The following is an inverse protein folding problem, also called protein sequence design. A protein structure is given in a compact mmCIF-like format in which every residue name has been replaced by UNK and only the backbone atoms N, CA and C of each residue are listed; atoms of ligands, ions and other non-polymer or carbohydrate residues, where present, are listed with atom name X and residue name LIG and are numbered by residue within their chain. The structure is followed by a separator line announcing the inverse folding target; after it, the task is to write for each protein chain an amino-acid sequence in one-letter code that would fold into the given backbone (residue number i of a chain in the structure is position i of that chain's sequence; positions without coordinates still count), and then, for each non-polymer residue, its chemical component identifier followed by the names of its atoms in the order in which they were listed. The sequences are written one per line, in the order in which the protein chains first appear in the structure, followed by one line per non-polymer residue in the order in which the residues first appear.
data_IF_270767794545
#
_entry.id   IF_270767794545
#
_cell.length_a   1.000
_cell.length_b   1.000
_cell.length_c   1.000
_cell.angle_alpha   90.00
_cell.angle_beta   90.00
_cell.angle_gamma   90.00
#
_symmetry.space_group_name_H-M   'P 1'
#
loop_
_entity.id
_entity.type
_entity.pdbx_description
1 polymer ?
#
# COMPACT_ATOMS: atom_id res chain seq x y z
N UNK A 1 59.68 6.35 55.10
CA UNK A 1 58.39 6.54 55.57
C UNK A 1 57.62 5.84 54.27
N UNK A 2 56.64 5.06 54.88
CA UNK A 2 55.62 4.48 54.37
C UNK A 2 54.74 4.31 53.40
N UNK A 3 54.45 3.63 52.58
CA UNK A 3 53.18 3.20 51.78
C UNK A 3 51.84 3.49 50.86
N UNK A 4 51.56 4.04 49.40
CA UNK A 4 50.19 3.65 49.26
C UNK A 4 49.00 3.57 50.10
N UNK A 5 48.02 3.97 49.62
CA UNK A 5 47.00 3.66 48.52
C UNK A 5 45.69 4.60 48.24
N UNK A 6 44.68 4.17 47.35
CA UNK A 6 43.48 4.56 46.99
C UNK A 6 43.49 6.03 46.73
N UNK A 7 43.57 5.56 44.90
CA UNK A 7 42.09 6.28 44.32
C UNK A 7 40.84 5.10 44.36
N UNK A 8 40.00 5.60 43.76
CA UNK A 8 38.39 5.02 44.00
C UNK A 8 37.42 5.17 44.70
N UNK A 9 36.19 6.33 44.66
CA UNK A 9 35.65 6.32 45.01
C UNK A 9 34.21 7.10 44.43
N UNK A 10 35.13 8.35 43.96
CA UNK A 10 33.76 9.18 43.11
C UNK A 10 33.60 8.71 42.02
N UNK A 11 34.00 8.35 40.86
CA UNK A 11 33.69 8.04 39.63
C UNK A 11 32.79 6.45 39.14
N UNK A 12 32.61 5.42 40.60
CA UNK A 12 31.92 4.45 40.73
C UNK A 12 30.05 4.59 40.77
N UNK A 13 29.93 6.00 41.66
CA UNK A 13 28.49 6.67 42.14
C UNK A 13 27.64 7.03 40.78
N UNK A 14 28.92 8.07 40.16
CA UNK A 14 28.13 8.39 39.10
C UNK A 14 28.13 7.25 38.19
N UNK A 15 28.48 6.44 37.72
CA UNK A 15 28.26 5.79 36.27
C UNK A 15 27.18 4.27 37.31
N UNK A 16 26.68 4.51 38.53
CA UNK A 16 25.59 3.46 39.15
C UNK A 16 24.80 4.31 39.14
N UNK A 17 24.69 5.70 38.98
CA UNK A 17 23.40 6.88 38.77
C UNK A 17 22.91 6.74 37.64
N UNK A 18 23.93 6.69 36.71
CA UNK A 18 23.70 6.32 34.73
C UNK A 18 22.93 5.13 34.53
N UNK A 19 23.56 3.80 34.99
CA UNK A 19 22.59 2.80 34.70
C UNK A 19 21.54 2.72 35.48
N UNK A 20 21.30 2.67 37.27
CA UNK A 20 20.33 2.89 37.74
C UNK A 20 19.02 4.05 36.75
N UNK A 21 19.43 4.98 36.02
CA UNK A 21 18.36 5.57 35.15
C UNK A 21 17.99 4.87 34.05
N UNK A 22 18.90 4.18 33.35
CA UNK A 22 18.91 3.57 32.12
C UNK A 22 17.86 2.16 32.24
N UNK A 23 18.28 1.42 33.70
CA UNK A 23 17.01 0.76 34.13
C UNK A 23 15.97 0.88 34.39
N UNK A 24 15.58 2.13 35.16
CA UNK A 24 14.15 2.38 35.03
C UNK A 24 13.70 2.90 33.92
N UNK A 25 14.28 3.79 33.09
CA UNK A 25 13.79 4.11 31.95
C UNK A 25 13.50 2.69 30.92
N UNK A 26 14.09 1.86 30.87
CA UNK A 26 14.27 0.67 30.28
C UNK A 26 12.63 -0.50 30.66
N UNK A 27 12.85 0.25 32.05
CA UNK A 27 11.62 -0.82 32.83
C UNK A 27 10.27 0.23 32.87
N UNK A 28 10.56 1.43 32.76
CA UNK A 28 9.08 2.30 32.05
C UNK A 28 8.90 2.08 30.85
N UNK A 29 9.94 2.44 29.56
CA UNK A 29 9.73 1.93 28.38
C UNK A 29 9.11 0.52 28.22
N UNK A 30 9.24 -0.92 29.22
CA UNK A 30 9.04 -2.21 28.97
C UNK A 30 7.44 -2.02 29.58
N UNK A 31 7.53 -1.85 30.43
CA UNK A 31 5.66 -1.34 30.94
C UNK A 31 5.18 -1.05 30.27
N UNK A 32 5.45 0.81 29.48
CA UNK A 32 4.82 1.30 28.61
C UNK A 32 4.61 0.30 27.18
N UNK A 33 5.51 -0.43 26.93
CA UNK A 33 5.29 -1.53 25.61
C UNK A 33 4.16 -2.38 25.77
N UNK A 34 3.79 -2.38 27.48
CA UNK A 34 3.04 -3.58 27.73
C UNK A 34 1.16 -3.28 27.63
N UNK A 35 1.31 -1.56 27.38
CA UNK A 35 0.09 -0.98 27.44
C UNK A 35 -0.28 0.28 26.11
N UNK A 36 1.14 -0.12 25.43
CA UNK A 36 0.80 1.05 23.60
C UNK A 36 1.24 -0.26 22.82
N UNK A 37 0.71 0.13 21.63
CA UNK A 37 0.60 -0.63 20.09
C UNK A 37 0.82 0.49 19.38
N UNK A 38 1.81 -0.10 18.27
CA UNK A 38 1.88 0.87 17.39
C UNK A 38 0.75 0.49 16.11
N UNK A 39 0.37 1.18 15.92
CA UNK A 39 -0.56 1.22 14.71
C UNK A 39 -0.31 1.83 13.53
N UNK A 40 -0.36 1.18 12.17
CA UNK A 40 -0.06 1.46 11.22
C UNK A 40 -1.68 1.58 10.72
N UNK A 41 -2.02 3.10 10.11
CA UNK A 41 -2.98 3.61 9.67
C UNK A 41 -2.41 3.80 8.02
N UNK A 42 -2.65 3.13 6.93
CA UNK A 42 -2.95 3.34 5.71
C UNK A 42 -4.43 4.48 5.61
N UNK A 43 -3.82 5.40 4.59
CA UNK A 43 -5.05 6.20 4.36
C UNK A 43 -4.78 6.75 3.03
N UNK A 44 -5.79 6.81 1.92
CA UNK A 44 -6.04 6.95 0.98
C UNK A 44 -5.95 8.97 0.39
N UNK A 45 -5.18 9.42 -0.58
CA UNK A 45 -5.20 10.71 -0.98
C UNK A 45 -5.36 10.68 -2.60
N UNK A 46 -5.38 12.02 -2.59
CA UNK A 46 -5.55 13.02 -3.91
C UNK A 46 -4.28 13.44 -4.52
N UNK A 47 -3.93 13.14 -5.95
CA UNK A 47 -2.56 14.14 -5.89
C UNK A 47 -3.35 14.70 -7.44
N UNK A 48 -2.70 15.85 -7.64
CA UNK A 48 -2.40 16.20 -9.23
C UNK A 48 -1.55 16.93 -9.00
N UNK A 49 -1.03 16.86 -10.68
CA UNK A 49 0.19 16.92 -11.45
C UNK A 49 0.30 17.64 -13.16
N UNK A 50 1.03 18.39 -13.83
CA UNK A 50 0.75 18.84 -14.94
C UNK A 50 1.82 17.64 -15.79
N UNK A 51 2.15 16.93 -15.60
CA UNK A 51 2.49 15.73 -16.31
C UNK A 51 2.76 14.18 -15.30
N UNK A 52 2.97 13.32 -15.27
CA UNK A 52 2.95 12.05 -14.97
C UNK A 52 4.12 11.43 -13.68
N UNK A 53 5.10 13.14 -13.66
CA UNK A 53 5.99 12.68 -13.15
C UNK A 53 6.03 14.01 -12.05
N UNK A 54 5.32 14.66 -11.62
CA UNK A 54 5.39 15.70 -10.64
C UNK A 54 3.91 15.86 -9.85
N UNK A 55 3.20 14.68 -9.16
CA UNK A 55 2.47 14.65 -8.28
C UNK A 55 2.16 15.67 -7.37
N UNK A 56 1.78 16.36 -6.72
CA UNK A 56 2.03 17.17 -5.41
C UNK A 56 0.21 17.03 -5.23
N UNK A 57 0.25 17.26 -3.39
CA UNK A 57 -0.94 17.47 -2.95
C UNK A 57 -1.58 18.87 -3.40
N UNK A 58 -2.62 18.80 -4.18
CA UNK A 58 -3.37 20.13 -4.62
C UNK A 58 -3.96 21.27 -2.94
N UNK A 59 -3.63 22.03 -3.40
CA UNK A 59 -3.81 23.36 -1.88
C UNK A 59 -4.78 23.44 -1.76
N UNK A 60 -6.16 22.85 -2.40
CA UNK A 60 -7.87 23.28 -2.13
C UNK A 60 -8.06 21.61 -1.40
N UNK A 61 -7.38 21.05 -1.35
CA UNK A 61 -8.24 19.75 -0.55
C UNK A 61 -7.40 19.35 0.47
N UNK A 62 -7.82 19.08 1.96
CA UNK A 62 -7.81 18.29 2.70
C UNK A 62 -7.58 16.40 2.27
N UNK A 63 -5.98 16.03 2.33
CA UNK A 63 -6.10 15.03 2.72
C UNK A 63 -5.90 14.08 3.76
N UNK A 64 -6.03 12.65 4.22
CA UNK A 64 -6.67 11.65 3.40
C UNK A 64 -8.24 12.04 2.68
N UNK A 65 -8.37 11.78 2.02
CA UNK A 65 -10.14 11.39 1.62
C UNK A 65 -10.48 10.55 1.81
N UNK A 66 -9.96 9.39 2.05
CA UNK A 66 -10.35 8.38 2.95
C UNK A 66 -9.37 7.57 3.76
N UNK A 67 -10.33 7.19 4.73
CA UNK A 67 -9.56 6.89 6.16
C UNK A 67 -10.15 5.51 6.35
N UNK A 68 -9.76 4.29 7.71
CA UNK A 68 -10.85 3.58 8.02
C UNK A 68 -11.79 4.36 8.76
N UNK A 69 -11.98 5.16 9.02
CA UNK A 69 -12.96 5.28 9.85
C UNK A 69 -14.73 5.75 8.79
N UNK A 70 -14.41 6.34 7.60
CA UNK A 70 -15.24 5.82 6.62
C UNK A 70 -15.80 4.80 6.37
N UNK A 71 -15.25 3.71 6.31
CA UNK A 71 -15.30 2.12 6.36
C UNK A 71 -16.86 2.00 7.50
N UNK A 72 -18.29 1.63 6.83
CA UNK A 72 -19.41 1.15 7.83
C UNK A 72 -19.96 0.16 7.81
N UNK A 73 -19.35 -0.33 6.76
CA UNK A 73 -20.15 -1.99 6.83
C UNK A 73 -19.22 -2.91 7.42
N UNK A 74 -18.23 -2.53 7.42
CA UNK A 74 -17.18 -4.05 8.25
C UNK A 74 -16.31 -3.04 9.08
N UNK A 75 -15.56 -3.53 10.16
CA UNK A 75 -14.26 -2.95 11.01
C UNK A 75 -13.34 -2.85 10.47
N UNK A 76 -12.57 -1.39 9.79
CA UNK A 76 -11.73 -1.28 9.00
C UNK A 76 -10.07 -1.20 9.96
N UNK A 77 -9.44 -1.71 9.85
CA UNK A 77 -7.95 -1.48 10.76
C UNK A 77 -7.27 0.22 9.73
N UNK A 78 -7.23 -0.10 8.21
CA UNK A 78 -6.64 0.79 7.36
C UNK A 78 -7.38 0.68 5.89
N UNK A 79 -7.24 1.82 4.77
CA UNK A 79 -7.36 1.70 3.12
C UNK A 79 -6.27 1.70 2.62
N UNK A 80 -5.82 1.20 1.85
CA UNK A 80 -4.80 1.59 0.70
C UNK A 80 -5.26 0.72 -0.72
N UNK A 81 -3.65 0.93 -1.45
CA UNK A 81 -3.89 0.19 -2.98
C UNK A 81 -5.04 1.07 -3.45
N UNK A 82 -5.56 2.07 -3.23
CA UNK A 82 -6.80 2.75 -4.18
C UNK A 82 -6.26 3.22 -6.03
N UNK A 83 -6.96 2.45 -7.37
CA UNK A 83 -7.22 2.12 -7.87
C UNK A 83 -9.01 2.94 -8.70
N UNK A 84 -8.56 4.05 -8.98
CA UNK A 84 -9.97 4.39 -9.75
C UNK A 84 -10.59 4.41 -11.79
N UNK A 85 -11.68 4.77 -12.04
CA UNK A 85 -12.00 4.89 -12.86
C UNK A 85 -13.13 5.82 -13.08
N UNK A 86 -13.43 6.64 -14.74
CA UNK A 86 -14.03 7.70 -14.91
C UNK A 86 -15.29 7.02 -15.65
N UNK A 87 -16.68 6.88 -15.83
CA UNK A 87 -17.51 6.81 -16.25
C UNK A 87 -18.77 7.81 -16.30
N UNK A 88 -18.99 8.19 -17.63
CA UNK A 88 -19.96 9.58 -17.47
C UNK A 88 -20.09 10.24 -16.48
N UNK A 89 -18.86 10.97 -16.58
CA UNK A 89 -18.56 11.92 -15.34
C UNK A 89 -18.64 11.52 -14.04
N UNK A 90 -18.83 10.30 -13.06
CA UNK A 90 -18.69 9.54 -12.36
C UNK A 90 -17.42 9.16 -11.79
N UNK A 91 -16.54 9.07 -11.26
CA UNK A 91 -15.41 8.31 -10.81
C UNK A 91 -15.86 7.59 -9.21
N UNK A 92 -14.96 6.31 -9.78
CA UNK A 92 -15.78 5.48 -8.57
C UNK A 92 -13.90 4.53 -8.30
N UNK A 93 -13.84 4.56 -7.35
CA UNK A 93 -12.30 4.26 -6.21
C UNK A 93 -12.48 3.00 -5.42
N UNK A 94 -11.70 1.66 -6.38
CA UNK A 94 -11.48 0.73 -5.93
C UNK A 94 -10.18 -0.05 -4.72
N UNK A 95 -10.68 0.21 -3.68
CA UNK A 95 -9.40 -0.18 -2.74
C UNK A 95 -9.39 -1.40 -1.88
N UNK A 96 -8.13 -1.89 -1.31
CA UNK A 96 -8.13 -2.25 -0.14
C UNK A 96 -8.77 -1.84 0.91
N UNK A 97 -9.39 -2.70 1.76
CA UNK A 97 -10.13 -2.46 3.19
C UNK A 97 -9.07 -3.68 4.00
N UNK A 98 -8.52 -3.45 5.13
CA UNK A 98 -8.36 -4.40 6.01
C UNK A 98 -8.83 -4.49 7.28
N UNK A 99 -9.86 -5.91 7.19
CA UNK A 99 -11.27 -6.18 8.08
C UNK A 99 -10.35 -6.63 9.21
N UNK A 100 -10.63 -6.02 9.78
CA UNK A 100 -10.12 -6.07 11.62
C UNK A 100 -10.86 -7.28 12.28
N UNK A 101 -12.00 -7.44 11.84
CA UNK A 101 -12.79 -8.52 11.90
C UNK A 101 -12.53 -10.34 11.69
N UNK A 102 -12.06 -10.09 10.36
CA UNK A 102 -11.38 -11.48 9.69
C UNK A 102 -10.02 -11.22 9.65
N UNK A 103 -9.18 -10.14 9.87
CA UNK A 103 -7.71 -10.16 9.31
C UNK A 103 -7.27 -10.50 8.32
N UNK A 104 -8.14 -9.79 7.46
CA UNK A 104 -7.28 -9.92 5.88
C UNK A 104 -8.04 -8.48 5.06
N UNK A 105 -7.30 -8.61 3.57
CA UNK A 105 -8.37 -7.57 2.53
C UNK A 105 -9.32 -7.70 2.06
N UNK A 106 -10.32 -6.87 2.00
CA UNK A 106 -11.45 -7.07 1.50
C UNK A 106 -11.28 -5.81 0.13
N UNK A 107 -12.23 -5.99 -0.77
CA UNK A 107 -11.98 -4.56 -1.64
C UNK A 107 -13.44 -3.88 -1.53
N UNK A 108 -12.95 -2.65 -1.04
CA UNK A 108 -13.70 -1.48 -1.16
C UNK A 108 -14.15 -0.50 -2.09
N UNK A 109 -15.74 0.00 -2.49
CA UNK A 109 -15.83 1.01 -3.47
C UNK A 109 -16.25 2.58 -2.88
N UNK A 110 -15.58 3.42 -3.27
CA UNK A 110 -16.07 4.79 -3.24
C UNK A 110 -16.18 6.02 -4.73
N UNK A 111 -16.98 6.49 -4.60
CA UNK A 111 -17.75 7.42 -5.79
C UNK A 111 -17.66 9.07 -5.73
N UNK A 112 -17.10 9.48 -6.44
CA UNK A 112 -17.23 10.99 -6.56
C UNK A 112 -17.46 11.39 -8.01
N UNK A 113 -18.02 13.16 -7.80
CA UNK A 113 -18.60 13.37 -9.10
C UNK A 113 -17.58 14.46 -9.51
N UNK A 114 -16.36 14.72 -8.65
CA UNK A 114 -15.26 15.80 -9.03
C UNK A 114 -13.93 15.36 -8.57
N UNK A 115 -13.62 13.69 -8.13
CA UNK A 115 -12.85 13.22 -8.43
C UNK A 115 -11.72 13.64 -6.84
N UNK A 116 -12.36 14.47 -6.04
CA UNK A 116 -11.58 14.95 -4.66
C UNK A 116 -12.68 14.69 -3.85
N UNK A 117 -14.14 14.99 -3.21
CA UNK A 117 -14.51 14.29 -2.84
C UNK A 117 -15.27 12.72 -3.02
N UNK A 118 -14.57 11.88 -2.16
CA UNK A 118 -15.21 10.97 -1.70
C UNK A 118 -16.29 9.88 -1.37
N UNK A 119 -17.16 10.02 -1.42
CA UNK A 119 -18.03 8.77 -0.24
C UNK A 119 -17.61 7.39 -0.77
N UNK A 120 -17.58 6.69 0.80
CA UNK A 120 -17.59 5.32 0.98
C UNK A 120 -19.31 4.64 0.24
N UNK A 121 -19.46 3.91 -0.24
CA UNK A 121 -19.86 2.84 -0.48
C UNK A 121 -20.46 1.35 0.03
N UNK A 122 -19.41 0.50 -0.05
CA UNK A 122 -19.91 -0.53 0.29
C UNK A 122 -18.68 -1.54 -0.30
N UNK A 123 -18.34 -2.84 0.84
CA UNK A 123 -17.75 -3.89 0.00
C UNK A 123 -18.10 -4.28 -1.28
N UNK A 124 -17.60 -4.33 -1.84
CA UNK A 124 -17.60 -5.36 -3.43
C UNK A 124 -16.94 -6.27 -3.71
N UNK A 125 -16.07 -7.02 -3.23
CA UNK A 125 -15.19 -8.41 -3.28
C UNK A 125 -15.02 -8.45 -1.65
N UNK A 126 -15.29 -9.75 -1.46
CA UNK A 126 -14.56 -10.28 0.01
C UNK A 126 -14.34 -12.11 -0.41
N UNK A 127 -13.42 -12.20 -0.40
CA UNK A 127 -13.08 -13.57 -0.84
C UNK A 127 -12.69 -14.97 0.63
N UNK A 128 -12.10 -15.69 0.51
CA UNK A 128 -11.64 -16.35 1.85
C UNK A 128 -10.45 -16.14 1.80
N UNK A 129 -9.70 -15.59 1.08
CA UNK A 129 -8.18 -15.35 1.08
C UNK A 129 -8.26 -13.45 1.35
N UNK A 130 -6.73 -13.21 1.51
CA UNK A 130 -6.11 -11.54 1.33
C UNK A 130 -6.35 -10.79 -0.11
N UNK A 131 -7.50 -9.61 0.09
CA UNK A 131 -7.49 -9.08 -1.16
C UNK A 131 -6.98 -7.80 -1.53
N UNK A 132 -5.67 -7.44 -2.06
CA UNK A 132 -5.41 -5.73 -2.41
C UNK A 132 -5.30 -5.25 -3.21
N UNK A 133 -4.45 -4.39 -4.14
CA UNK A 133 -4.10 -4.10 -4.94
C UNK A 133 -5.70 -4.09 -6.32
N UNK A 134 -6.47 -3.80 -5.89
CA UNK A 134 -7.45 -4.27 -7.12
C UNK A 134 -7.25 -3.66 -8.49
N UNK A 135 -6.58 -4.09 -9.82
CA UNK A 135 -6.08 -3.04 -10.65
C UNK A 135 -7.67 -3.05 -11.67
N UNK A 136 -8.26 -1.80 -11.50
CA UNK A 136 -9.79 -1.93 -11.91
C UNK A 136 -9.41 -1.49 -13.78
N UNK A 137 -9.97 -2.34 -14.45
CA UNK A 137 -9.78 -1.18 -16.10
C UNK A 137 -10.79 -1.43 -16.78
N UNK A 138 -11.31 -1.08 -18.04
CA UNK A 138 -12.12 -1.39 -19.20
C UNK A 138 -12.36 -2.06 -20.00
N UNK A 139 -13.22 -2.82 -20.44
CA UNK A 139 -12.31 -3.40 -21.91
C UNK A 139 -13.66 -4.08 -22.36
N UNK A 140 -13.75 -3.53 -24.28
CA UNK A 140 -14.89 -4.06 -24.63
C UNK A 140 -16.02 -3.29 -23.55
N UNK A 141 -16.41 -2.17 -23.95
CA UNK A 141 -17.33 -2.04 -23.13
C UNK A 141 -17.48 -2.45 -21.40
N UNK A 142 -16.90 -3.15 -20.91
CA UNK A 142 -16.75 -3.99 -19.50
C UNK A 142 -15.84 -3.87 -18.42
N UNK A 143 -16.06 -4.12 -17.36
CA UNK A 143 -15.04 -3.81 -16.16
C UNK A 143 -14.76 -4.40 -15.52
N UNK A 144 -13.46 -4.97 -15.27
CA UNK A 144 -12.64 -5.71 -14.94
C UNK A 144 -12.09 -5.23 -13.88
N UNK A 145 -11.37 -6.55 -13.13
CA UNK A 145 -10.62 -5.95 -11.93
C UNK A 145 -9.33 -7.30 -11.47
N UNK A 146 -8.48 -6.99 -11.41
CA UNK A 146 -7.12 -7.80 -11.32
C UNK A 146 -6.96 -7.17 -9.98
N UNK A 147 -7.42 -7.84 -8.40
CA UNK A 147 -6.60 -7.72 -7.62
C UNK A 147 -5.24 -8.69 -7.03
N UNK A 148 -4.62 -8.40 -5.94
CA UNK A 148 -3.40 -8.88 -5.58
C UNK A 148 -4.40 -10.41 -4.68
N UNK A 149 -3.70 -10.85 -5.54
CA UNK A 149 -4.29 -12.80 -4.83
C UNK A 149 -3.55 -13.72 -4.19
N UNK A 150 -2.14 -13.71 -3.69
CA UNK A 150 -1.20 -13.95 -3.43
C UNK A 150 -1.53 -15.05 -2.74
N UNK A 151 -2.35 -14.76 -1.71
CA UNK A 151 -2.81 -16.08 -0.78
C UNK A 151 -3.28 -17.42 -1.47
N UNK A 152 -3.99 -17.29 -2.61
CA UNK A 152 -4.41 -17.79 -3.36
C UNK A 152 -3.82 -18.60 -4.62
N UNK A 153 -2.46 -18.31 -4.46
CA UNK A 153 -1.10 -18.60 -5.46
C UNK A 153 -1.75 -18.41 -6.91
N UNK A 154 -2.28 -17.46 -7.32
CA UNK A 154 -2.97 -16.99 -8.62
C UNK A 154 -2.70 -15.28 -8.99
N UNK A 155 -2.79 -15.40 -10.57
CA UNK A 155 -3.88 -13.96 -10.42
C UNK A 155 -5.30 -14.19 -11.03
N UNK A 156 -5.91 -13.70 -10.71
CA UNK A 156 -7.66 -13.99 -10.38
C UNK A 156 -8.15 -12.67 -11.31
N UNK A 157 -8.54 -12.79 -12.56
CA UNK A 157 -9.80 -11.92 -13.86
C UNK A 157 -11.09 -12.09 -12.71
N UNK A 158 -11.44 -11.04 -12.31
CA UNK A 158 -12.91 -10.85 -12.39
C UNK A 158 -14.07 -10.01 -13.08
N UNK A 159 -14.87 -10.11 -13.49
CA UNK A 159 -15.65 -9.34 -14.01
C UNK A 159 -16.98 -8.90 -13.54
N UNK A 160 -17.28 -7.08 -14.14
CA UNK A 160 -18.54 -6.47 -13.12
C UNK A 160 -19.59 -7.09 -13.47
N UNK A 161 -20.44 -7.97 -12.73
CA UNK A 161 -22.09 -8.43 -13.43
C UNK A 161 -22.61 -7.41 -13.45
N UNK A 162 -22.63 -5.96 -12.26
CA UNK A 162 -23.72 -4.94 -11.79
C UNK A 162 -22.55 -4.24 -11.84
N UNK A 163 -21.69 -3.73 -13.10
CA UNK A 163 -20.85 -2.17 -12.42
C UNK A 163 -21.64 -1.12 -11.28
N UNK A 164 -20.92 -0.65 -10.38
CA UNK A 164 -19.70 -0.84 -10.03
C UNK A 164 -19.69 -1.75 -8.93
N UNK A 165 -20.93 -2.48 -8.27
CA UNK A 165 -20.87 -2.83 -7.00
C UNK A 165 -21.14 -4.61 -7.12
N UNK A 166 -20.98 -5.08 -8.43
CA UNK A 166 -20.99 -6.86 -8.39
C UNK A 166 -20.02 -7.20 -9.43
N UNK A 167 -19.20 -8.10 -8.51
CA UNK A 167 -17.53 -8.51 -9.42
C UNK A 167 -18.11 -10.48 -9.26
N UNK A 168 -17.59 -10.75 -10.17
CA UNK A 168 -17.81 -12.02 -10.44
C UNK A 168 -16.27 -13.19 -10.61
N UNK A 169 -15.57 -13.50 -10.43
CA UNK A 169 -14.65 -14.18 -10.74
C UNK A 169 -14.78 -14.97 -12.17
N UNK A 170 -14.39 -14.82 -12.98
CA UNK A 170 -14.47 -15.49 -14.44
C UNK A 170 -13.16 -16.52 -14.99
N UNK A 171 -11.62 -16.17 -14.52
CA UNK A 171 -10.81 -16.50 -15.15
C UNK A 171 -9.39 -16.28 -13.56
N UNK A 172 -8.52 -17.92 -14.16
CA UNK A 172 -7.21 -17.72 -13.47
C UNK A 172 -6.28 -17.68 -14.32
N UNK A 173 -5.53 -16.05 -14.50
CA UNK A 173 -4.91 -16.06 -15.44
C UNK A 173 -3.42 -16.41 -15.44
N UNK A 174 -2.83 -16.65 -14.26
CA UNK A 174 -1.42 -17.06 -14.11
C UNK A 174 -2.19 -18.05 -12.83
N UNK A 175 -1.40 -19.58 -12.35
CA UNK A 175 -0.96 -20.06 -11.10
C UNK A 175 0.33 -20.70 -10.92
N UNK A 176 0.19 -21.08 -9.28
CA UNK A 176 1.56 -21.78 -9.15
C UNK A 176 2.68 -21.00 -8.37
N UNK A 177 2.24 -19.51 -8.36
CA UNK A 177 3.02 -18.92 -7.77
C UNK A 177 2.82 -17.78 -6.22
N UNK A 178 3.75 -17.33 -5.88
CA UNK A 178 3.26 -15.91 -4.92
C UNK A 178 3.41 -14.23 -5.65
N UNK A 179 2.52 -14.47 -6.68
CA UNK A 179 2.26 -12.92 -7.00
C UNK A 179 1.61 -11.94 -6.78
N UNK A 180 2.47 -10.90 -6.52
CA UNK A 180 2.19 -9.80 -5.89
C UNK A 180 1.69 -8.37 -6.96
N UNK A 181 1.02 -7.44 -6.34
CA UNK A 181 1.07 -6.47 -7.18
C UNK A 181 0.51 -6.00 -8.41
N UNK A 182 -0.28 -7.10 -9.36
CA UNK A 182 -0.35 -7.69 -11.11
C UNK A 182 -0.88 -6.09 -11.35
N UNK A 183 -0.13 -6.12 -12.73
CA UNK A 183 -0.44 -4.74 -13.35
C UNK A 183 -0.82 -5.40 -14.96
N UNK A 184 -1.74 -4.98 -15.46
CA UNK A 184 -1.81 -5.41 -16.88
C UNK A 184 -2.51 -4.24 -17.64
N UNK A 185 -2.05 -3.97 -18.37
CA UNK A 185 -2.09 -2.88 -19.80
C UNK A 185 -1.87 -3.78 -21.11
N UNK A 186 -2.80 -2.97 -21.76
CA UNK A 186 -2.94 -3.06 -23.67
C UNK A 186 -1.87 -1.92 -24.33
N UNK A 187 -0.95 -2.77 -25.22
CA UNK A 187 0.11 -2.31 -26.05
C UNK A 187 0.44 -2.93 -27.25
N UNK A 188 0.52 -2.07 -28.08
CA UNK A 188 0.63 -3.45 -29.66
C UNK A 188 -0.21 -4.40 -30.29
N UNK A 189 -1.51 -4.35 -29.61
CA UNK A 189 -2.50 -5.64 -29.86
C UNK A 189 -2.17 -6.78 -29.06
N UNK A 190 -1.79 -6.34 -27.97
CA UNK A 190 -1.01 -7.65 -27.32
C UNK A 190 -1.67 -6.64 -25.07
N UNK A 191 -1.88 -7.81 -24.52
CA UNK A 191 -1.84 -8.08 -23.52
C UNK A 191 -0.42 -7.77 -22.70
N UNK A 192 -0.84 -6.97 -21.36
CA UNK A 192 0.47 -7.04 -20.68
C UNK A 192 0.94 -7.03 -19.43
N UNK A 193 1.28 -8.28 -18.49
CA UNK A 193 1.34 -8.15 -16.81
C UNK A 193 2.67 -8.28 -16.67
N UNK A 194 2.63 -7.22 -15.87
CA UNK A 194 3.76 -7.12 -14.82
C UNK A 194 3.43 -7.52 -13.77
N UNK A 195 4.04 -8.70 -12.69
CA UNK A 195 4.20 -8.63 -11.23
C UNK A 195 5.13 -9.16 -10.82
N UNK A 196 5.16 -8.88 -8.94
CA UNK A 196 6.56 -9.32 -8.13
C UNK A 196 6.08 -10.59 -8.09
N UNK A 197 7.62 -11.24 -7.82
CA UNK A 197 7.49 -12.76 -6.80
C UNK A 197 8.85 -12.86 -6.04
N UNK A 198 8.78 -14.02 -5.43
CA UNK A 198 9.71 -13.86 -4.30
C UNK A 198 8.88 -13.81 -3.10
N UNK A 199 9.40 -14.79 -2.28
CA UNK A 199 8.93 -13.87 -0.61
C UNK A 199 9.74 -12.58 -0.39
N UNK A 200 11.09 -12.55 -0.90
CA UNK A 200 11.55 -10.63 -1.16
C UNK A 200 10.51 -9.80 -1.51
N UNK A 201 9.88 -10.47 -2.37
CA UNK A 201 9.05 -9.45 -3.31
C UNK A 201 10.23 -8.94 -4.36
N UNK A 202 11.23 -9.14 -4.77
CA UNK A 202 12.53 -8.61 -5.71
C UNK A 202 12.72 -9.12 -7.10
N UNK A 203 11.55 -10.01 -7.44
CA UNK A 203 11.71 -10.57 -8.62
C UNK A 203 10.73 -10.03 -9.60
N UNK A 204 11.11 -9.01 -10.31
CA UNK A 204 9.80 -8.65 -11.64
C UNK A 204 9.60 -9.53 -12.73
N UNK A 205 8.74 -10.28 -13.22
CA UNK A 205 7.91 -11.51 -13.98
C UNK A 205 7.18 -10.44 -14.73
N UNK A 206 7.53 -10.53 -16.31
CA UNK A 206 6.62 -10.49 -17.52
C UNK A 206 5.97 -11.28 -18.43
N UNK A 207 4.21 -11.06 -18.41
CA UNK A 207 4.24 -11.85 -19.52
C UNK A 207 3.20 -11.11 -20.62
N UNK A 208 2.82 -12.19 -21.86
CA UNK A 208 1.80 -11.44 -22.62
C UNK A 208 0.67 -12.61 -23.12
N UNK A 209 0.02 -12.16 -24.03
CA UNK A 209 -0.90 -12.68 -24.26
C UNK A 209 -1.81 -11.73 -25.55
N UNK A 210 -2.42 -12.73 -26.36
CA UNK A 210 -3.41 -11.92 -27.29
C UNK A 210 -4.52 -12.11 -26.91
N UNK A 211 -5.39 -12.17 -25.80
CA UNK A 211 -6.64 -13.05 -24.90
C UNK A 211 -6.27 -12.05 -23.75
N UNK A 212 -7.37 -11.46 -23.40
CA UNK A 212 -7.30 -10.83 -21.47
C UNK A 212 -7.51 -12.42 -20.87
N UNK A 213 -8.44 -13.62 -21.47
CA UNK A 213 -8.63 -14.57 -20.57
C UNK A 213 -8.00 -15.55 -20.51
N UNK A 214 -7.00 -16.04 -21.08
CA UNK A 214 -6.07 -16.83 -22.09
C UNK A 214 -4.81 -16.65 -22.32
N UNK A 215 -4.29 -17.92 -22.93
CA UNK A 215 -2.75 -18.01 -23.61
C UNK A 215 -1.53 -16.71 -23.18
N UNK A 216 -1.41 -16.95 -21.79
CA UNK A 216 -0.51 -16.20 -21.31
C UNK A 216 0.44 -16.78 -21.54
N UNK A 217 1.83 -15.95 -21.78
CA UNK A 217 3.04 -16.46 -22.21
C UNK A 217 3.76 -15.56 -21.34
N UNK A 218 4.57 -16.17 -20.18
CA UNK A 218 5.76 -15.65 -19.85
C UNK A 218 6.97 -15.46 -20.89
N UNK A 219 7.40 -14.08 -21.04
CA UNK A 219 8.27 -13.40 -21.61
C UNK A 219 9.75 -14.03 -21.74
N UNK A 220 9.99 -14.36 -22.69
CA UNK A 220 11.45 -14.55 -22.75
C UNK A 220 12.71 -14.32 -22.22
N UNK A 221 12.58 -12.73 -21.66
CA UNK A 221 13.60 -11.90 -20.85
C UNK A 221 12.75 -11.90 -19.43
N UNK A 222 11.89 -12.03 -19.14
CA UNK A 222 11.53 -13.03 -17.59
C UNK A 222 12.93 -13.68 -16.95
N UNK A 223 13.13 -12.98 -16.01
CA UNK A 223 12.20 -12.09 -14.72
C UNK A 223 13.16 -11.23 -15.44
N UNK A 224 12.55 -10.07 -15.63
CA UNK A 224 12.94 -8.90 -16.67
C UNK A 224 13.84 -7.95 -15.51
N UNK A 225 13.61 -8.17 -13.84
CA UNK A 225 14.36 -7.52 -12.92
C UNK A 225 14.68 -8.66 -12.19
N UNK A 226 15.71 -8.92 -11.49
CA UNK A 226 15.89 -9.84 -10.11
C UNK A 226 16.85 -9.13 -8.70
N UNK A 227 16.62 -9.48 -7.88
CA UNK A 227 17.29 -8.83 -6.46
C UNK A 227 17.25 -7.46 -6.51
N UNK A 228 16.06 -6.65 -6.91
CA UNK A 228 15.99 -5.55 -6.83
C UNK A 228 15.26 -4.76 -5.91
N UNK A 229 14.81 -4.49 -4.58
CA UNK A 229 14.01 -4.42 -3.75
C UNK A 229 13.07 -2.24 -4.46
N UNK A 230 14.10 -1.81 -5.29
CA UNK A 230 14.07 -0.22 -5.39
C UNK A 230 13.01 0.07 -6.49
N UNK A 231 12.77 -1.07 -7.91
CA UNK A 231 12.13 -1.15 -9.03
C UNK A 231 11.46 -2.42 -9.23
N UNK A 232 11.75 -3.23 -8.85
CA UNK A 232 10.42 -4.52 -8.89
C UNK A 232 9.18 -4.69 -8.71
N UNK A 233 8.45 -4.39 -7.59
CA UNK A 233 7.16 -4.40 -7.29
C UNK A 233 6.24 -3.16 -7.69
N UNK A 234 5.78 -3.68 -8.73
CA UNK A 234 4.47 -2.57 -9.03
C UNK A 234 3.51 -1.63 -8.06
N UNK A 235 3.50 -0.67 -8.57
CA UNK A 235 2.89 0.42 -7.56
C UNK A 235 1.80 1.51 -8.42
N UNK A 236 0.78 0.47 -8.65
CA UNK A 236 -0.28 1.12 -9.49
C UNK A 236 -0.41 1.12 -11.35
N UNK A 237 -1.20 1.83 -11.15
CA UNK A 237 -1.71 1.20 -12.63
C UNK A 237 -0.40 1.90 -13.72
N UNK A 238 -0.01 1.00 -15.09
CA UNK A 238 0.56 1.47 -16.22
C UNK A 238 0.06 2.46 -16.79
N UNK A 239 0.40 3.90 -17.17
CA UNK A 239 0.10 4.37 -18.42
C UNK A 239 0.76 4.15 -19.52
N UNK A 240 -0.61 4.09 -20.45
CA UNK A 240 -0.01 3.97 -21.87
C UNK A 240 -0.45 5.06 -22.60
N UNK A 241 0.63 6.08 -23.06
CA UNK A 241 0.19 7.46 -23.71
C UNK A 241 1.25 7.75 -25.00
N UNK A 242 0.30 7.35 -25.98
CA UNK A 242 0.82 7.62 -27.25
C UNK A 242 2.05 6.18 -27.22
N UNK A 243 2.88 6.50 -28.10
CA UNK A 243 3.90 5.88 -27.93
C UNK A 243 5.17 5.22 -26.60
N UNK A 244 4.27 5.95 -25.18
CA UNK A 244 5.01 5.81 -24.11
C UNK A 244 4.49 5.21 -23.22
N UNK A 245 4.93 4.11 -22.65
CA UNK A 245 4.88 3.60 -21.62
C UNK A 245 5.45 3.50 -20.10
N UNK A 246 4.93 3.79 -18.93
CA UNK A 246 5.87 4.58 -17.67
C UNK A 246 4.55 3.47 -17.27
N UNK A 247 5.65 2.91 -16.45
CA UNK A 247 5.72 1.84 -15.02
C UNK A 247 5.78 2.89 -13.73
N UNK A 248 4.83 2.52 -13.02
CA UNK A 248 4.99 2.64 -11.40
C UNK A 248 5.85 1.74 -10.13
N UNK A 249 6.60 1.85 -9.55
CA UNK A 249 7.56 0.86 -8.62
C UNK A 249 7.48 1.26 -7.39
N UNK A 250 7.33 -0.03 -6.38
CA UNK A 250 7.36 0.48 -5.10
C UNK A 250 9.30 0.09 -4.53
N UNK A 251 9.60 1.71 -3.83
CA UNK A 251 11.06 1.42 -3.66
C UNK A 251 11.04 0.65 -1.62
N UNK A 252 11.31 -0.38 -1.84
CA UNK A 252 10.96 -0.88 -0.30
C UNK A 252 12.33 -1.54 -0.20
N UNK A 253 13.23 -1.22 -0.11
CA UNK A 253 15.07 -1.41 -0.09
C UNK A 253 15.30 -0.94 1.49
N UNK A 254 14.73 -0.63 1.79
CA UNK A 254 14.81 0.11 3.72
C UNK A 254 13.51 0.21 4.40
N UNK A 255 12.70 0.77 3.55
CA UNK A 255 10.99 0.42 4.42
C UNK A 255 10.10 0.17 3.03
N UNK A 256 9.53 -0.63 3.56
CA UNK A 256 7.88 -1.13 2.87
C UNK A 256 7.35 0.64 2.37
N UNK A 257 7.59 0.78 1.28
CA UNK A 257 6.68 1.94 0.77
C UNK A 257 7.48 3.11 1.09
N UNK A 258 8.83 2.79 0.97
CA UNK A 258 9.24 4.13 1.00
C UNK A 258 8.81 5.46 0.19
N UNK A 259 9.23 5.05 -1.07
CA UNK A 259 8.63 6.14 -2.17
C UNK A 259 8.11 5.61 -3.64
N UNK A 260 7.43 6.10 -4.39
CA UNK A 260 7.03 5.50 -5.91
C UNK A 260 8.29 6.18 -6.74
N UNK A 261 8.56 5.70 -7.37
CA UNK A 261 9.12 5.82 -8.70
C UNK A 261 8.95 5.49 -9.99
N UNK A 262 8.98 6.27 -11.16
CA UNK A 262 8.76 5.63 -12.19
C UNK A 262 9.41 5.66 -13.39
N UNK A 263 9.35 4.45 -14.16
CA UNK A 263 10.03 3.68 -15.31
C UNK A 263 9.76 4.29 -16.84
N UNK A 264 10.51 4.53 -18.06
CA UNK A 264 9.94 4.08 -19.40
C UNK A 264 9.91 2.90 -19.55
N UNK A 265 9.23 2.46 -19.91
CA UNK A 265 9.44 0.77 -20.71
C UNK A 265 9.95 1.35 -22.53
N UNK A 266 11.33 1.40 -22.59
CA UNK A 266 11.58 2.23 -23.86
C UNK A 266 11.62 1.19 -24.72
N UNK A 267 11.17 -0.51 -24.78
CA UNK A 267 11.22 -1.67 -25.85
C UNK A 267 10.71 -2.09 -25.31
N UNK A 268 9.20 -2.88 -26.05
CA UNK A 268 8.60 -4.06 -25.45
C UNK A 268 8.00 -4.41 -26.82
N UNK A 269 8.52 -5.63 -27.12
CA UNK A 269 8.42 -6.87 -28.26
C UNK A 269 8.26 -8.08 -27.43
N UNK A 270 7.42 -9.07 -28.18
CA UNK A 270 7.36 -10.47 -27.39
C UNK A 270 8.75 -11.23 -27.20
N UNK A 271 10.27 -10.73 -27.68
CA UNK A 271 11.27 -11.16 -27.77
C UNK A 271 12.30 -10.21 -26.75
N UNK A 272 12.18 -8.67 -26.08
CA UNK A 272 13.04 -7.83 -25.95
C UNK A 272 12.39 -6.53 -25.03
N UNK A 273 12.67 -6.91 -24.18
CA UNK A 273 12.07 -5.35 -22.86
C UNK A 273 13.37 -4.38 -22.59
N UNK A 274 13.29 -3.53 -22.08
CA UNK A 274 14.31 -2.01 -21.93
C UNK A 274 12.99 -1.44 -21.25
N UNK A 275 13.90 -0.72 -20.08
CA UNK A 275 13.38 0.45 -19.49
C UNK A 275 14.43 1.50 -19.08
N UNK A 276 13.88 2.36 -18.94
CA UNK A 276 15.40 3.27 -17.95
C UNK A 276 14.61 3.99 -17.04
N UNK A 277 15.18 4.36 -16.03
CA UNK A 277 14.54 5.44 -14.83
C UNK A 277 14.10 7.06 -15.29
N UNK A 278 13.14 7.69 -14.90
CA UNK A 278 12.68 8.55 -15.60
C UNK A 278 13.71 9.77 -14.55
N UNK A 279 14.03 10.83 -15.53
CA UNK A 279 15.44 11.82 -14.81
C UNK A 279 14.82 12.24 -13.63
N UNK A 280 13.94 12.68 -13.02
CA UNK A 280 12.75 13.56 -11.81
C UNK A 280 12.60 12.23 -10.71
N UNK A 281 13.07 11.18 -10.62
CA UNK A 281 12.61 10.59 -9.87
C UNK A 281 13.16 10.92 -7.96
N UNK A 282 12.30 10.53 -7.22
CA UNK A 282 11.04 9.74 -7.09
C UNK A 282 9.60 10.65 -7.79
N UNK A 283 8.60 9.99 -7.94
CA UNK A 283 7.34 11.17 -8.59
C UNK A 283 6.89 11.25 -7.22
N UNK A 284 6.65 10.23 -6.08
CA UNK A 284 5.76 10.66 -5.43
C UNK A 284 6.92 9.98 -3.32
N UNK A 285 6.79 10.67 -2.96
CA UNK A 285 7.04 10.69 -1.49
C UNK A 285 6.38 10.81 -0.27
N UNK A 286 6.74 10.55 1.02
CA UNK A 286 6.20 10.59 2.42
C UNK A 286 6.81 11.63 2.47
N UNK A 287 6.27 12.34 3.31
CA UNK A 287 6.13 13.90 3.91
C UNK A 287 7.11 14.11 4.69
N UNK A 288 7.45 12.95 5.73
CA UNK A 288 7.22 13.10 7.04
C UNK A 288 6.78 13.08 7.92
N UNK A 289 5.36 13.75 7.77
CA UNK A 289 4.74 14.10 8.83
C UNK A 289 2.96 13.93 8.34
N UNK A 290 1.71 14.13 9.26
CA UNK A 290 0.30 13.95 9.12
C UNK A 290 0.15 12.86 8.36
N UNK A 291 -0.33 12.12 7.10
CA UNK A 291 -0.88 10.92 7.18
C UNK A 291 -0.38 10.42 6.51
N UNK A 292 0.59 10.94 5.17
CA UNK A 292 1.78 10.36 4.71
C UNK A 292 3.12 10.60 5.47
N UNK A 293 3.27 10.15 6.39
CA UNK A 293 4.61 10.67 7.49
C UNK A 293 5.55 9.36 6.68
N UNK A 294 4.89 8.38 6.28
CA UNK A 294 5.86 7.63 5.70
C UNK A 294 5.39 5.94 4.99
N UNK A 295 5.66 5.20 4.21
CA UNK A 295 4.26 4.56 3.44
C UNK A 295 3.51 5.29 2.53
N UNK A 296 4.52 5.62 0.90
CA UNK A 296 4.16 6.05 -0.15
C UNK A 296 4.02 5.32 -1.02
N UNK A 297 3.71 3.98 -1.16
CA UNK A 297 3.71 3.02 -2.07
C UNK A 297 2.16 2.80 -3.34
N UNK A 298 1.63 3.52 -3.45
CA UNK A 298 0.18 3.62 -4.88
C UNK A 298 0.22 4.72 -5.06
N UNK A 299 0.32 4.86 -6.24
CA UNK A 299 -0.51 5.56 -7.09
C UNK A 299 -1.02 5.38 -8.86
N UNK A 300 -2.34 5.24 -8.79
CA UNK A 300 -3.28 5.79 -10.06
C UNK A 300 -3.79 6.58 -10.85
N UNK A 301 -3.00 6.86 -11.77
CA UNK A 301 -2.85 8.17 -12.43
C UNK A 301 -4.17 7.92 -13.84
N UNK A 302 -4.42 9.44 -13.89
CA UNK A 302 -5.64 9.57 -14.90
C UNK A 302 -5.21 11.46 -15.48
N UNK A 303 -5.58 10.91 -16.70
CA UNK A 303 -5.50 12.13 -17.53
C UNK A 303 -7.00 13.04 -17.29
N UNK A 304 -6.81 14.08 -17.03
CA UNK A 304 -8.37 15.16 -16.81
C UNK A 304 -8.06 16.28 -17.76
N UNK A 305 -7.11 16.17 -18.60
CA UNK A 305 -6.91 18.31 -19.78
C UNK A 305 -5.83 17.84 -20.18
N UNK A 306 -6.19 18.88 -21.26
CA UNK A 306 -4.23 19.39 -21.43
C UNK A 306 -3.28 19.79 -20.33
N UNK A 307 -2.03 18.90 -19.70
CA UNK A 307 -1.09 19.08 -19.17
C UNK A 307 -2.09 19.30 -17.88
N UNK A 308 -3.33 18.01 -17.33
CA UNK A 308 -4.16 18.04 -16.10
C UNK A 308 -3.83 16.53 -15.98
N UNK A 309 -3.55 16.10 -15.13
CA UNK A 309 -3.32 14.92 -14.04
C UNK A 309 -3.50 14.72 -12.80
N UNK A 310 -4.94 13.87 -12.32
CA UNK A 310 -4.54 13.55 -11.20
C UNK A 310 -4.74 11.70 -10.93
N UNK A 311 -3.95 12.08 -9.32
CA UNK A 311 -3.76 10.29 -9.31
C UNK A 311 -4.15 9.91 -7.63
N UNK A 312 -5.10 9.14 -7.45
CA UNK A 312 -5.00 8.48 -6.42
C UNK A 312 -3.60 8.21 -5.52
N UNK A 313 -3.20 8.15 -4.33
CA UNK A 313 -2.15 7.40 -3.66
C UNK A 313 -2.85 7.16 -2.68
N UNK A 314 -1.85 6.25 -1.85
CA UNK A 314 -2.09 5.99 -0.24
C UNK A 314 -0.71 6.25 0.48
N UNK A 315 -0.82 6.41 1.65
CA UNK A 315 0.12 7.05 2.73
C UNK A 315 0.17 6.29 4.23
N UNK A 316 0.81 6.41 4.83
CA UNK A 316 0.71 5.53 6.24
C UNK A 316 1.79 6.61 7.09
N UNK A 317 0.81 6.50 8.53
CA UNK A 317 0.97 6.78 9.49
C UNK A 317 1.38 6.37 10.46
N UNK A 318 2.27 6.10 11.78
CA UNK A 318 2.32 5.12 12.79
C UNK A 318 1.40 6.15 14.06
N UNK A 319 0.69 5.28 14.64
CA UNK A 319 0.21 6.27 16.13
C UNK A 319 0.60 5.04 17.36
N UNK A 320 1.22 5.81 18.28
CA UNK A 320 0.75 5.22 19.40
C UNK A 320 -0.52 4.96 19.97
N UNK A 321 -0.85 3.64 20.54
CA UNK A 321 -2.43 3.61 20.71
C UNK A 321 -2.14 2.52 21.89
N UNK A 322 -2.86 3.21 22.91
CA UNK A 322 -2.79 2.29 24.20
C UNK A 322 -4.15 1.03 23.83
N UNK A 323 -3.62 -0.10 24.95
CA UNK A 323 -4.45 -0.88 24.52
C UNK A 323 -5.97 -1.02 25.33
N UNK A 324 -7.07 -1.06 25.08
CA UNK A 324 -8.34 -1.12 25.84
C UNK A 324 -8.26 -2.10 26.92
N UNK A 325 -7.67 -3.43 26.56
CA UNK A 325 -7.92 -4.39 27.51
C UNK A 325 -7.16 -4.23 28.67
N UNK A 326 -5.98 -3.25 28.85
CA UNK A 326 -5.01 -2.54 29.61
C UNK A 326 -5.67 -1.71 30.21
N UNK A 327 -6.48 -0.70 29.75
CA UNK A 327 -7.81 0.15 30.88
C UNK A 327 -8.07 -0.47 31.59
N UNK A 328 -9.10 -1.20 30.91
CA UNK A 328 -10.36 -1.97 31.91
C UNK A 328 -9.51 -2.77 33.18
N UNK A 329 -8.16 -3.23 32.95
CA UNK A 329 -7.32 -4.22 33.42
C UNK A 329 -6.84 -3.51 34.76
N UNK A 330 -6.54 -1.96 34.20
CA UNK A 330 -6.08 -0.87 35.33
C UNK A 330 -7.23 -0.65 36.35
N UNK A 331 -8.24 -0.16 35.40
CA UNK A 331 -9.92 -0.35 36.27
C UNK A 331 -9.88 -1.12 37.72
N UNK A 332 -9.88 -2.70 36.72
CA UNK A 332 -10.09 -3.63 37.93
C UNK A 332 -9.52 -3.83 39.19
N UNK A 333 -8.42 -3.62 38.84
CA UNK A 333 -7.55 -3.71 39.81
C UNK A 333 -7.36 -2.60 40.89
N UNK A 334 -7.68 -1.06 40.15
CA UNK A 334 -7.59 0.03 40.89
C UNK A 334 -9.37 -0.08 41.83
N UNK A 335 -10.20 -0.92 41.82
CA UNK A 335 -11.41 -1.23 41.79
C UNK A 335 -11.21 -2.42 43.45
N UNK A 336 -10.24 -3.34 42.83
CA UNK A 336 -9.57 -4.44 43.90
C UNK A 336 -9.11 -3.90 45.00
N UNK A 337 -8.18 -3.48 44.83
CA UNK A 337 -7.47 -2.34 45.92
C UNK A 337 -8.37 -1.55 46.61
N UNK A 338 -9.28 -0.90 45.84
CA UNK A 338 -10.10 -0.19 47.01
C UNK A 338 -11.20 -0.96 48.17
N UNK A 339 -11.63 -2.29 47.68
CA UNK A 339 -11.73 -3.18 48.23
C UNK A 339 -10.98 -3.62 49.48
N UNK A 340 -9.78 -3.72 49.50
CA UNK A 340 -8.66 -4.35 50.41
C UNK A 340 -8.41 -3.24 51.21
N UNK A 341 -8.60 -2.18 51.19
CA UNK A 341 -8.43 -0.47 52.38
C UNK A 341 -10.07 -0.93 52.98
N UNK A 342 -10.96 -1.33 53.21
CA UNK A 342 -12.17 -1.23 53.57
C UNK A 342 -12.69 -2.67 54.59
N UNK A 343 -11.56 -3.42 54.89
CA UNK A 343 -11.73 -4.54 55.16
C UNK A 343 -10.38 -4.92 56.42
#
# INVERSE_FOLDING_TARGET
MYKNYQTNSRLQALDKFSRVNDRYLTGIKNIAKTFVTRRSDWSIGIYTGESLFDFACPEKISNPVLTAKDITDVPANFVADPFMVCEDGIWYMFFEVLNSFQNKGVIGLATSNDAYKWNYQQIVLDEPFHLSYPYVFKFQNEYYMIPETSEADSIRLYKASNFPKKWTFIKTLLDKNDFVDPSIFQYNNLWWLLTATSEDRNILRLYYSQDLTGGWIEHPKSPVIEGNKNNTRPAGRVVVLDDKIIRYTQDCERIYGNKVRAFEITELTTTSYQEKAVKGNPVIKASGMGWNQIGMHHIDPHKIGTNKWIACVDGKRDRLVIKQNSILAILQKRINARFKVNN
#
